data_IF_326408212627
#
_entry.id   IF_326408212627
#
_cell.length_a   1.000
_cell.length_b   1.000
_cell.length_c   1.000
_cell.angle_alpha   90.00
_cell.angle_beta   90.00
_cell.angle_gamma   90.00
#
_symmetry.space_group_name_H-M   'P 1'
#
loop_
_entity.id
_entity.type
_entity.pdbx_description
1 polymer ?
#
# COMPACT_ATOMS: atom_id res chain seq x y z
N UNK A 1 -10.91 -1.70 0.13
CA UNK A 1 -12.22 -1.06 1.14
C UNK A 1 -11.40 -1.52 2.15
N UNK A 2 -10.68 0.25 3.20
CA UNK A 2 -10.89 -0.83 4.61
C UNK A 2 -11.98 -1.34 5.49
N UNK A 3 -11.19 -1.95 6.84
CA UNK A 3 -12.15 -2.34 7.49
C UNK A 3 -13.03 -1.20 8.13
N UNK A 4 -13.89 -1.61 9.01
CA UNK A 4 -14.59 -0.31 9.27
C UNK A 4 -13.94 0.92 10.53
N UNK A 5 -13.35 1.87 10.18
CA UNK A 5 -13.02 3.07 11.44
C UNK A 5 -13.90 3.47 12.36
N UNK A 6 -14.40 3.23 13.27
CA UNK A 6 -15.06 4.09 14.01
C UNK A 6 -16.57 3.99 13.66
N UNK A 7 -16.99 3.28 12.93
CA UNK A 7 -18.37 2.67 12.62
C UNK A 7 -18.38 3.64 11.14
N UNK A 8 -17.55 3.52 10.30
CA UNK A 8 -17.31 4.63 8.57
C UNK A 8 -16.32 3.47 8.00
N UNK A 9 -16.82 3.60 6.71
CA UNK A 9 -15.74 2.62 5.68
C UNK A 9 -15.32 3.76 4.36
N UNK A 10 -14.54 3.87 4.62
CA UNK A 10 -13.65 4.56 3.63
C UNK A 10 -13.16 3.95 2.18
N UNK A 11 -13.50 4.72 0.92
CA UNK A 11 -13.01 4.15 -0.40
C UNK A 11 -11.86 5.43 -1.20
N UNK A 12 -10.96 5.20 -1.65
CA UNK A 12 -10.31 5.91 -2.21
C UNK A 12 -10.89 6.26 -3.32
N UNK A 13 -11.03 7.42 -3.95
CA UNK A 13 -12.06 7.55 -5.31
C UNK A 13 -10.25 8.19 -5.91
N UNK A 14 -10.75 8.47 -7.41
CA UNK A 14 -9.90 9.34 -8.09
C UNK A 14 -10.50 10.55 -8.67
N UNK A 15 -10.94 10.92 -7.71
CA UNK A 15 -11.41 12.60 -7.80
C UNK A 15 -10.62 13.89 -6.65
N UNK A 16 -9.62 13.40 -5.63
CA UNK A 16 -8.95 14.49 -5.39
C UNK A 16 -9.71 14.25 -3.45
N UNK A 17 -10.24 13.55 -3.32
CA UNK A 17 -11.05 13.24 -2.44
C UNK A 17 -11.04 11.74 -1.83
N UNK A 18 -11.50 11.16 -0.75
CA UNK A 18 -11.54 9.93 -0.19
C UNK A 18 -13.17 10.02 0.40
N UNK A 19 -13.77 9.07 -0.45
CA UNK A 19 -15.46 8.84 0.44
C UNK A 19 -15.47 8.18 1.67
N UNK A 20 -16.23 8.40 2.11
CA UNK A 20 -16.35 7.70 3.73
C UNK A 20 -18.04 7.28 3.94
N UNK A 21 -18.35 6.24 4.14
CA UNK A 21 -19.75 5.48 4.46
C UNK A 21 -20.38 5.62 5.82
N UNK A 22 -20.59 6.50 6.57
CA UNK A 22 -21.00 6.55 8.01
C UNK A 22 -22.29 4.96 8.37
N UNK A 23 -22.17 4.19 8.90
CA UNK A 23 -22.69 2.93 8.57
C UNK A 23 -23.93 3.49 10.10
N UNK A 24 -23.72 3.79 11.40
CA UNK A 24 -25.02 4.18 11.67
C UNK A 24 -25.66 5.19 11.18
N UNK A 25 -25.39 6.44 10.85
CA UNK A 25 -26.09 7.51 10.17
C UNK A 25 -25.96 6.78 8.46
N UNK A 26 -26.24 6.31 7.82
CA UNK A 26 -25.98 5.57 6.15
C UNK A 26 -26.26 6.70 5.55
N UNK A 27 -25.11 7.96 5.72
CA UNK A 27 -24.74 9.26 5.15
C UNK A 27 -23.15 9.16 4.84
N UNK A 28 -23.00 9.46 3.55
CA UNK A 28 -21.94 9.82 3.24
C UNK A 28 -20.99 11.31 3.71
N UNK A 29 -19.98 10.91 3.93
CA UNK A 29 -19.02 11.74 4.30
C UNK A 29 -17.69 11.77 3.22
N UNK A 30 -17.17 13.45 3.02
CA UNK A 30 -15.86 13.39 1.70
C UNK A 30 -14.92 14.20 3.24
N UNK A 31 -13.82 13.52 2.56
CA UNK A 31 -12.39 13.76 2.90
C UNK A 31 -11.22 14.84 2.20
N UNK A 32 -11.56 15.35 2.25
CA UNK A 32 -10.64 16.43 1.21
C UNK A 32 -8.98 15.64 0.80
N UNK A 33 -8.28 15.33 0.10
CA UNK A 33 -6.83 14.80 0.28
C UNK A 33 -5.89 15.97 1.15
N UNK A 34 -4.98 15.77 1.53
CA UNK A 34 -3.55 16.66 1.80
C UNK A 34 -3.54 17.62 0.44
N UNK A 35 -3.38 19.25 0.83
CA UNK A 35 -2.85 19.63 -0.65
C UNK A 35 -1.61 18.81 -1.09
N UNK A 36 -1.79 18.89 -3.04
CA UNK A 36 -0.43 18.28 -3.57
C UNK A 36 -1.01 16.78 -3.70
N UNK A 37 -1.84 15.96 -3.09
CA UNK A 37 -2.02 15.23 -3.17
C UNK A 37 -3.05 14.59 -4.23
N UNK A 38 -2.92 14.22 -5.42
CA UNK A 38 -4.08 14.15 -6.40
C UNK A 38 -4.16 12.53 -6.65
N UNK A 39 -2.93 11.59 -6.79
CA UNK A 39 -3.27 10.24 -7.63
C UNK A 39 -1.79 9.23 -6.07
N UNK A 40 -1.73 8.04 -6.68
CA UNK A 40 -0.52 7.20 -6.37
C UNK A 40 -0.50 7.26 -4.56
N UNK A 41 -1.86 6.65 -4.12
CA UNK A 41 -1.75 6.91 -2.55
C UNK A 41 -2.88 5.97 -2.42
N UNK A 42 -3.03 5.15 -1.07
CA UNK A 42 -3.75 4.10 0.04
C UNK A 42 -4.24 4.68 1.60
N UNK A 43 -5.28 4.07 1.55
CA UNK A 43 -5.81 4.17 2.93
C UNK A 43 -4.93 3.23 3.91
N UNK A 44 -4.83 3.82 5.39
CA UNK A 44 -4.26 2.34 6.25
C UNK A 44 -5.44 2.61 7.66
N UNK A 45 -5.97 1.62 8.08
CA UNK A 45 -6.58 1.83 9.78
C UNK A 45 -5.58 2.52 10.05
N UNK A 46 -5.84 3.43 11.21
CA UNK A 46 -4.62 4.08 12.26
C UNK A 46 -5.64 3.41 13.80
N UNK A 47 -5.16 2.45 14.08
CA UNK A 47 -5.98 1.86 15.23
C UNK A 47 -5.90 2.80 16.03
N UNK A 48 -7.65 2.39 16.67
CA UNK A 48 -8.36 3.43 17.59
C UNK A 48 -8.14 4.89 17.43
N UNK A 49 -7.37 5.60 16.29
CA UNK A 49 -6.97 6.88 16.21
C UNK A 49 -7.84 7.26 15.21
N UNK A 50 -7.93 6.41 13.80
CA UNK A 50 -8.93 7.21 12.75
C UNK A 50 -7.88 6.48 11.31
N UNK A 51 -7.90 7.25 10.18
CA UNK A 51 -6.68 7.25 9.35
C UNK A 51 -5.48 7.67 8.84
N UNK A 52 -4.95 6.38 8.13
CA UNK A 52 -3.89 6.75 7.82
C UNK A 52 -3.92 7.17 6.18
N UNK A 53 -3.30 7.78 5.50
CA UNK A 53 -2.66 8.16 4.15
C UNK A 53 -1.28 7.69 4.00
N UNK A 54 -0.95 6.76 2.99
CA UNK A 54 0.21 6.71 2.62
C UNK A 54 0.59 7.19 1.06
N UNK A 55 1.22 8.38 0.65
CA UNK A 55 1.31 8.82 -0.30
C UNK A 55 2.67 8.27 -1.08
N UNK A 56 2.54 8.39 -2.64
CA UNK A 56 4.30 8.83 -3.21
C UNK A 56 4.64 9.42 -4.00
N UNK A 57 5.00 10.71 -4.01
CA UNK A 57 5.54 11.25 -5.12
C UNK A 57 6.60 11.08 -5.34
N UNK A 58 6.42 11.04 -6.80
CA UNK A 58 8.06 10.20 -7.48
C UNK A 58 8.56 8.97 -6.28
N UNK A 59 9.65 9.24 -5.74
CA UNK A 59 10.24 8.39 -4.58
C UNK A 59 10.19 9.01 -3.24
N UNK A 60 9.18 10.09 -2.78
CA UNK A 60 9.03 10.74 -1.65
C UNK A 60 7.81 9.96 -0.96
N UNK A 61 7.91 9.08 -0.20
CA UNK A 61 7.20 8.61 1.20
C UNK A 61 6.45 9.56 1.80
N UNK A 62 5.34 9.65 1.72
CA UNK A 62 4.66 10.68 2.94
C UNK A 62 3.56 10.29 3.67
N UNK A 63 3.28 9.99 5.16
CA UNK A 63 2.37 9.26 5.91
C UNK A 63 1.40 10.65 6.59
N UNK A 64 0.06 10.56 6.50
CA UNK A 64 -0.77 11.42 6.76
C UNK A 64 -1.92 10.80 7.83
N UNK A 65 -1.93 11.22 8.74
CA UNK A 65 -2.79 10.71 9.68
C UNK A 65 -4.56 11.49 9.88
N UNK A 66 -5.31 11.23 9.74
CA UNK A 66 -6.37 11.92 9.63
C UNK A 66 -7.15 11.21 11.36
N UNK A 67 -7.29 12.23 11.96
CA UNK A 67 -7.60 11.80 13.56
C UNK A 67 -9.20 11.78 13.31
N UNK A 68 -9.62 11.08 13.95
CA UNK A 68 -11.47 10.70 14.01
C UNK A 68 -11.57 10.63 15.60
N UNK A 69 -10.78 10.92 16.31
CA UNK A 69 -11.27 10.86 17.70
C UNK A 69 -11.11 12.73 18.02
N UNK A 70 -12.30 12.91 18.24
CA UNK A 70 -12.37 14.40 18.50
C UNK A 70 -13.10 15.37 18.13
N UNK A 71 -13.39 16.55 18.69
CA UNK A 71 -14.42 17.35 18.08
C UNK A 71 -14.05 18.53 16.81
N UNK A 72 -13.34 18.04 15.88
CA UNK A 72 -12.32 18.95 15.24
C UNK A 72 -13.60 18.69 13.69
N UNK A 73 -14.52 19.40 13.62
CA UNK A 73 -14.90 19.89 12.29
C UNK A 73 -14.17 20.72 11.41
N UNK A 74 -13.17 20.49 11.17
CA UNK A 74 -12.39 21.50 10.44
C UNK A 74 -11.66 21.31 8.89
N UNK A 75 -12.21 21.27 8.48
CA UNK A 75 -11.94 21.36 6.34
C UNK A 75 -10.31 21.76 6.83
N UNK A 76 -9.28 20.70 6.48
CA UNK A 76 -7.94 20.86 6.90
C UNK A 76 -7.39 19.62 8.17
N UNK A 77 -8.18 18.28 8.48
CA UNK A 77 -7.71 17.41 9.64
C UNK A 77 -6.49 16.65 9.10
N UNK A 78 -6.01 16.24 8.44
CA UNK A 78 -4.82 15.63 8.05
C UNK A 78 -3.54 16.34 8.56
N UNK A 79 -3.24 15.47 9.86
CA UNK A 79 -1.61 15.84 10.14
C UNK A 79 -0.31 15.09 9.74
N UNK A 80 0.40 15.89 9.08
CA UNK A 80 1.64 14.88 8.23
C UNK A 80 2.67 14.53 9.47
N UNK A 81 2.71 12.94 9.57
CA UNK A 81 3.62 11.92 10.70
C UNK A 81 5.25 12.05 10.40
N UNK A 82 5.25 11.55 8.80
CA UNK A 82 6.59 11.65 8.24
C UNK A 82 6.68 11.83 6.79
N UNK A 83 7.63 12.28 6.46
CA UNK A 83 8.01 12.26 4.99
C UNK A 83 9.56 11.64 4.57
N UNK A 84 10.04 11.02 3.73
CA UNK A 84 11.37 10.41 3.62
C UNK A 84 11.47 10.05 1.71
N UNK A 85 12.60 10.20 1.56
CA UNK A 85 12.87 9.76 0.02
C UNK A 85 13.56 8.17 -0.12
N UNK A 86 12.75 7.25 -0.72
CA UNK A 86 13.10 5.21 -0.98
C UNK A 86 13.93 5.43 -1.91
N UNK A 87 14.58 6.43 -2.73
CA UNK A 87 15.02 6.40 -4.21
C UNK A 87 16.19 5.92 -3.94
N UNK A 88 17.43 5.95 -2.94
CA UNK A 88 18.55 5.47 -2.78
C UNK A 88 18.84 4.22 -2.34
N UNK A 89 17.79 3.61 -1.77
CA UNK A 89 17.33 2.17 -0.79
C UNK A 89 17.09 1.08 -1.91
N UNK A 90 16.30 1.93 -2.79
CA UNK A 90 15.04 1.02 -3.82
C UNK A 90 16.13 0.81 -4.97
N UNK A 91 17.20 1.79 -5.78
CA UNK A 91 18.38 2.08 -6.68
C UNK A 91 19.18 0.65 -6.22
N UNK A 92 19.68 0.20 -5.33
CA UNK A 92 20.68 -0.34 -4.54
C UNK A 92 19.90 -1.59 -4.67
N UNK A 93 18.70 -1.71 -4.22
CA UNK A 93 17.99 -3.37 -4.27
C UNK A 93 17.76 -3.42 -5.58
N UNK A 94 17.35 -2.90 -6.56
CA UNK A 94 17.46 -3.42 -7.62
C UNK A 94 18.67 -3.75 -8.49
N UNK A 95 19.81 -3.17 -8.04
CA UNK A 95 20.77 -3.20 -8.59
C UNK A 95 20.81 -3.31 -10.16
N UNK A 96 21.32 -4.12 -11.20
CA UNK A 96 21.33 -3.87 -12.50
C UNK A 96 20.06 -4.53 -12.96
N UNK A 97 18.14 -4.02 -12.20
CA UNK A 97 17.22 -4.24 -12.17
C UNK A 97 16.89 -2.64 -12.57
N UNK A 98 17.59 -1.71 -11.45
CA UNK A 98 17.18 -0.38 -11.80
C UNK A 98 17.00 0.32 -13.30
N UNK A 99 15.85 0.69 -13.46
CA UNK A 99 15.66 1.30 -14.65
C UNK A 99 15.20 2.37 -14.25
N UNK A 100 15.89 3.63 -14.22
CA UNK A 100 15.40 5.52 -13.85
C UNK A 100 14.06 5.07 -14.86
N UNK A 101 13.11 5.73 -13.47
CA UNK A 101 11.35 6.15 -14.00
C UNK A 101 11.49 7.45 -13.02
N UNK A 102 10.16 7.48 -13.58
CA UNK A 102 9.40 9.74 -13.05
C UNK A 102 8.90 8.71 -11.72
N UNK A 103 8.32 7.63 -11.40
CA UNK A 103 8.06 7.35 -10.00
C UNK A 103 7.49 5.86 -9.75
N UNK A 104 7.22 5.38 -8.44
CA UNK A 104 7.26 4.25 -7.88
C UNK A 104 5.33 4.47 -7.31
N UNK A 105 4.48 3.09 -7.27
CA UNK A 105 3.10 3.25 -7.30
C UNK A 105 3.00 2.32 -5.95
N UNK A 106 2.18 3.15 -5.19
CA UNK A 106 1.67 2.61 -3.78
C UNK A 106 0.84 1.37 -4.22
N UNK A 107 1.21 0.18 -4.17
CA UNK A 107 0.76 -1.01 -4.36
C UNK A 107 -0.10 -1.56 -3.30
N UNK A 108 0.11 -1.72 -2.02
CA UNK A 108 -0.51 -2.14 -1.18
C UNK A 108 -0.12 -1.34 0.30
N UNK A 109 -0.79 -0.96 1.73
CA UNK A 109 -0.73 -0.54 2.40
C UNK A 109 -0.97 -1.54 3.72
N UNK A 110 0.12 -1.73 4.89
CA UNK A 110 -0.03 -2.60 5.79
C UNK A 110 -1.42 -1.91 6.85
N UNK A 111 -2.10 -2.65 7.60
CA UNK A 111 -2.88 -2.44 9.22
C UNK A 111 -1.52 -1.28 9.77
N UNK A 112 -2.15 0.10 10.24
CA UNK A 112 -1.37 0.76 11.41
C UNK A 112 -0.64 1.83 10.39
N UNK A 113 -0.29 1.77 8.96
CA UNK A 113 0.79 2.07 7.98
C UNK A 113 2.33 1.47 8.68
N UNK A 114 2.20 0.40 9.12
CA UNK A 114 3.40 -0.34 9.77
C UNK A 114 4.12 -0.21 8.45
N UNK A 115 3.75 -0.70 7.23
CA UNK A 115 4.79 -1.26 5.96
C UNK A 115 3.77 -0.56 4.70
N UNK A 116 4.68 -0.15 3.85
CA UNK A 116 3.91 -0.28 2.54
C UNK A 116 4.41 -1.53 1.42
N UNK A 117 3.89 -1.45 0.09
CA UNK A 117 4.38 -2.54 -0.64
C UNK A 117 5.20 -0.83 -1.50
N UNK A 118 5.64 -0.79 -2.19
CA UNK A 118 6.02 -0.27 -3.38
C UNK A 118 6.43 -0.76 -4.70
N UNK A 119 5.28 -0.49 -6.15
CA UNK A 119 6.18 -0.99 -7.05
C UNK A 119 6.52 -0.88 -8.02
N UNK A 120 7.91 -0.93 -8.58
CA UNK A 120 8.32 -0.10 -9.17
C UNK A 120 8.40 -0.73 -10.91
N UNK A 121 7.29 0.44 -11.99
CA UNK A 121 6.93 -0.55 -12.91
C UNK A 121 8.04 -0.89 -13.91
N UNK A 122 9.01 0.14 -14.05
CA UNK A 122 9.62 0.02 -14.83
C UNK A 122 10.81 -1.77 -14.52
N UNK A 123 11.23 -1.72 -13.35
CA UNK A 123 12.02 -2.79 -13.15
C UNK A 123 10.78 -4.30 -12.90
N UNK A 124 9.87 -3.88 -12.49
CA UNK A 124 8.97 -5.25 -11.92
C UNK A 124 9.48 -5.32 -10.39
N UNK A 125 10.42 -4.65 -10.05
CA UNK A 125 10.44 -4.74 -8.29
C UNK A 125 9.29 -4.04 -7.65
N UNK A 126 8.90 -5.01 -6.33
CA UNK A 126 8.38 -4.72 -5.83
C UNK A 126 9.25 -4.44 -4.33
N UNK A 127 8.77 -3.69 -3.72
CA UNK A 127 9.57 -3.45 -2.22
C UNK A 127 8.83 -3.18 -1.34
N UNK A 128 9.33 -3.64 0.07
CA UNK A 128 8.33 -3.88 0.98
C UNK A 128 9.09 -2.52 1.89
N UNK A 129 8.50 -1.37 2.45
CA UNK A 129 9.36 -0.08 3.47
C UNK A 129 8.70 -0.25 4.64
N UNK A 130 9.01 -0.74 5.26
CA UNK A 130 8.86 -0.34 7.34
C UNK A 130 8.55 1.23 6.95
N UNK A 131 7.84 1.58 7.69
CA UNK A 131 7.24 2.90 7.37
C UNK A 131 8.31 3.89 8.72
N UNK A 132 7.96 3.04 9.94
CA UNK A 132 9.23 3.72 11.15
C UNK A 132 10.19 3.66 11.12
N UNK A 133 10.71 2.24 10.65
CA UNK A 133 12.26 2.42 10.54
C UNK A 133 13.27 2.44 9.48
N UNK A 134 11.97 3.20 8.45
CA UNK A 134 12.81 3.44 7.04
C UNK A 134 13.29 2.49 6.35
N UNK A 135 13.38 1.08 6.76
CA UNK A 135 13.91 -0.41 6.04
C UNK A 135 13.43 -0.49 5.21
N UNK A 136 14.04 -0.43 3.78
CA UNK A 136 13.14 -1.25 2.61
C UNK A 136 14.01 -2.72 2.09
N UNK A 137 12.71 -3.46 1.90
CA UNK A 137 13.62 -4.67 1.75
C UNK A 137 12.95 -4.71 -0.04
N UNK A 138 13.64 -5.79 -0.70
CA UNK A 138 13.15 -6.08 -2.02
C UNK A 138 12.28 -7.47 -1.74
N UNK A 139 10.92 -7.70 -2.15
CA UNK A 139 10.19 -8.92 -2.10
C UNK A 139 9.86 -9.87 -3.14
N UNK A 140 10.03 -8.74 -4.19
CA UNK A 140 9.30 -9.89 -5.40
C UNK A 140 9.81 -8.90 -6.62
N UNK A 141 10.28 -9.55 -7.87
CA UNK A 141 11.07 -9.26 -9.16
C UNK A 141 10.12 -10.36 -10.25
N UNK A 142 9.13 -9.56 -11.40
CA UNK A 142 8.57 -9.94 -12.03
C UNK A 142 9.75 -10.43 -12.66
N UNK A 143 9.34 -11.65 -13.40
CA UNK A 143 9.91 -12.36 -14.54
C UNK A 143 10.00 -11.94 -15.88
N UNK A 144 10.32 -12.17 -17.11
CA UNK A 144 10.53 -11.61 -18.54
C UNK A 144 9.01 -11.62 -19.21
N UNK A 145 8.41 -12.78 -18.37
CA UNK A 145 7.05 -13.34 -19.62
C UNK A 145 5.67 -12.35 -18.44
N UNK A 146 6.21 -12.38 -17.60
CA UNK A 146 4.93 -11.19 -17.03
C UNK A 146 5.40 -9.37 -17.16
N UNK A 147 5.89 -9.33 -17.98
CA UNK A 147 6.52 -7.96 -18.27
C UNK A 147 6.11 -7.25 -19.49
N UNK A 148 5.43 -8.27 -20.03
CA UNK A 148 4.72 -7.98 -21.47
C UNK A 148 3.27 -7.42 -20.72
N UNK A 149 2.68 -7.52 -19.59
CA UNK A 149 1.68 -6.64 -19.14
C UNK A 149 2.47 -5.46 -18.35
N UNK A 150 3.22 -4.40 -18.92
CA UNK A 150 3.48 -3.67 -18.45
C UNK A 150 2.25 -2.39 -17.69
N UNK A 151 1.04 -2.86 -17.70
CA UNK A 151 -0.30 -2.03 -17.65
C UNK A 151 -0.92 -2.54 -16.42
N UNK A 152 -0.76 -3.58 -16.08
CA UNK A 152 -1.58 -4.28 -14.86
C UNK A 152 -0.81 -4.10 -13.61
N UNK A 153 -1.03 -3.11 -12.75
CA UNK A 153 -1.15 -2.84 -11.59
C UNK A 153 -1.19 -3.92 -10.50
N UNK A 154 -0.13 -3.92 -10.12
CA UNK A 154 -0.23 -5.77 -9.29
C UNK A 154 -0.85 -5.58 -8.19
N UNK A 155 -1.68 -6.80 -8.09
CA UNK A 155 -2.86 -6.94 -6.94
C UNK A 155 -2.39 -7.48 -5.36
N UNK A 156 -1.66 -7.07 -4.53
CA UNK A 156 -1.20 -7.39 -3.76
C UNK A 156 -2.55 -7.64 -2.64
N UNK A 157 -3.04 -9.35 -2.15
CA UNK A 157 -3.57 -9.24 -1.22
C UNK A 157 -3.39 -10.06 -0.53
N UNK A 158 -3.49 -9.33 1.09
CA UNK A 158 -3.41 -10.05 2.46
C UNK A 158 -4.00 -11.43 2.54
N UNK A 159 -3.39 -12.11 2.98
CA UNK A 159 -4.54 -13.42 3.48
C UNK A 159 -4.22 -13.85 5.36
N UNK A 160 -5.29 -13.52 5.56
CA UNK A 160 -4.65 -14.03 7.03
C UNK A 160 -5.11 -15.45 7.10
N UNK A 161 -4.05 -16.04 7.80
CA UNK A 161 -4.14 -17.80 7.75
C UNK A 161 -4.02 -18.23 9.13
N UNK A 162 -4.60 -19.38 10.11
CA UNK A 162 -4.06 -19.48 11.00
C UNK A 162 -2.81 -19.96 11.19
N UNK A 163 -1.45 -19.39 12.22
CA UNK A 163 -0.20 -19.39 12.20
C UNK A 163 -0.25 -21.13 12.65
N UNK A 164 0.86 -22.12 11.89
CA UNK A 164 1.28 -21.76 11.06
C UNK A 164 0.23 -22.30 9.28
N UNK A 165 1.07 -21.22 8.25
CA UNK A 165 -0.20 -21.02 6.84
C UNK A 165 0.00 -22.82 6.54
N UNK A 166 -0.80 -23.07 5.82
CA UNK A 166 -1.12 -24.42 5.60
C UNK A 166 -1.75 -24.10 4.50
N UNK A 167 -0.58 -24.58 3.04
CA UNK A 167 -1.10 -23.99 2.19
C UNK A 167 -1.20 -25.16 1.06
N UNK A 168 -2.82 -24.88 0.33
CA UNK A 168 -3.32 -26.55 -0.07
C UNK A 168 -2.40 -26.95 -1.37
N UNK A 169 -1.91 -28.30 -1.16
CA UNK A 169 -1.08 -28.67 -1.91
C UNK A 169 -1.37 -28.56 -3.15
N UNK A 170 -0.62 -28.39 -4.41
CA UNK A 170 -0.63 -27.93 -5.59
C UNK A 170 -1.30 -29.46 -6.06
N UNK A 171 -2.25 -28.99 -6.81
CA UNK A 171 -2.90 -29.45 -8.07
C UNK A 171 -2.36 -29.56 -9.30
N UNK A 172 -1.39 -30.33 -9.28
CA UNK A 172 -0.34 -30.48 -11.00
C UNK A 172 -1.30 -30.40 -12.30
N UNK A 173 -2.00 -29.36 -12.40
CA UNK A 173 -2.75 -28.91 -13.74
C UNK A 173 -1.58 -28.33 -14.35
N UNK A 174 -1.67 -28.10 -15.48
CA UNK A 174 0.29 -27.92 -16.07
C UNK A 174 0.36 -26.12 -16.24
N UNK A 175 0.03 -25.31 -15.20
CA UNK A 175 -0.43 -24.21 -15.74
C UNK A 175 -0.19 -23.10 -14.11
N UNK A 176 0.17 -23.90 -13.30
CA UNK A 176 0.12 -22.86 -11.77
C UNK A 176 1.31 -23.46 -11.20
N UNK A 177 2.83 -23.64 -11.50
CA UNK A 177 3.80 -23.67 -11.36
C UNK A 177 4.18 -21.93 -10.45
N UNK A 178 4.10 -21.26 -11.28
CA UNK A 178 5.19 -19.93 -11.47
C UNK A 178 3.63 -19.02 -9.56
N UNK A 179 2.50 -19.32 -9.71
CA UNK A 179 1.73 -18.61 -8.80
C UNK A 179 2.27 -19.09 -7.39
N UNK A 180 2.69 -20.23 -7.25
CA UNK A 180 2.60 -20.75 -5.82
C UNK A 180 4.03 -20.11 -5.12
N UNK A 181 4.94 -20.82 -5.97
CA UNK A 181 6.66 -20.13 -5.14
C UNK A 181 7.05 -18.35 -4.91
N UNK A 182 5.86 -17.73 -5.12
CA UNK A 182 5.33 -16.49 -4.87
C UNK A 182 5.02 -16.50 -3.38
N UNK A 183 4.38 -17.11 -3.13
CA UNK A 183 3.78 -17.00 -1.62
C UNK A 183 5.10 -17.39 -0.43
N UNK A 184 5.74 -18.14 -0.40
CA UNK A 184 6.32 -18.65 0.77
C UNK A 184 7.34 -17.39 0.61
N UNK A 185 7.78 -16.65 -0.56
CA UNK A 185 8.83 -15.34 0.24
C UNK A 185 7.63 -13.90 1.05
N UNK A 186 6.52 -14.11 0.83
CA UNK A 186 5.75 -13.17 1.66
C UNK A 186 5.50 -13.68 3.06
N UNK A 187 5.97 -14.69 3.44
CA UNK A 187 5.85 -15.11 5.03
C UNK A 187 6.88 -15.08 6.17
N UNK A 188 7.91 -14.40 5.23
CA UNK A 188 9.01 -14.24 6.09
C UNK A 188 9.18 -12.95 6.75
N UNK A 189 8.02 -12.16 6.86
CA UNK A 189 7.95 -10.74 7.47
C UNK A 189 7.16 -10.99 8.69
N UNK A 190 7.27 -11.80 9.66
CA UNK A 190 7.22 -11.43 11.10
C UNK A 190 8.38 -11.97 11.62
#
# INVERSE_FOLDING_TARGET
MLPPVHGKVFVVTGFGYTLGLDLAAATFVMLQLPAGVQYNYMLSSAEGSGIYLVTADRFQLSVWLHQMTGDNHGAGGWLLMYTFSVLEACARLAGDSWVPCEYLNVAAVGDNADFVFLDHPSSGVIFSVHLNSRVVKKVYQRTADEHECRSVAVRISPVMTIWPPIFPAPNIGHDQESCMLDIKNLFTFQ
#
